data_IF_335335160302
#
_entry.id   IF_335335160302
#
_cell.length_a   1.000
_cell.length_b   1.000
_cell.length_c   1.000
_cell.angle_alpha   90.00
_cell.angle_beta   90.00
_cell.angle_gamma   90.00
#
_symmetry.space_group_name_H-M   'P 1'
#
loop_
_entity.id
_entity.type
_entity.pdbx_description
1 polymer ?
#
# COMPACT_ATOMS: atom_id res chain seq x y z
N UNK A 1 1.75 -5.61 -7.55
CA UNK A 1 1.99 -4.10 -8.34
C UNK A 1 3.87 -4.44 -8.56
N UNK A 2 4.02 -4.69 -10.29
CA UNK A 2 5.62 -4.61 -10.17
C UNK A 2 6.23 -3.28 -10.27
N UNK A 3 6.53 -2.66 -9.17
CA UNK A 3 7.16 -1.34 -9.11
C UNK A 3 8.90 -1.68 -9.59
N UNK A 4 9.37 -0.53 -10.23
CA UNK A 4 10.77 -0.40 -10.70
C UNK A 4 11.26 -1.00 -9.86
N UNK A 5 11.17 -0.86 -8.58
CA UNK A 5 11.75 -0.87 -7.67
C UNK A 5 11.88 -3.10 -7.18
N UNK A 6 10.80 -3.32 -7.29
CA UNK A 6 10.54 -4.76 -7.16
C UNK A 6 11.74 -5.72 -8.60
N UNK A 7 11.34 -5.18 -9.84
CA UNK A 7 12.42 -5.51 -10.69
C UNK A 7 13.67 -4.98 -10.97
N UNK A 8 14.28 -4.18 -10.07
CA UNK A 8 15.49 -3.75 -9.85
C UNK A 8 16.24 -4.91 -8.63
N UNK A 9 15.65 -4.93 -7.44
CA UNK A 9 15.82 -6.25 -6.80
C UNK A 9 15.86 -7.00 -7.10
N UNK A 10 15.05 -7.69 -8.18
CA UNK A 10 14.66 -9.43 -8.34
C UNK A 10 16.00 -9.49 -9.04
N UNK A 11 16.25 -8.51 -10.28
CA UNK A 11 17.95 -8.69 -10.61
C UNK A 11 19.39 -7.87 -10.33
N UNK A 12 18.64 -7.90 -8.85
CA UNK A 12 20.29 -6.86 -8.21
C UNK A 12 21.53 -8.41 -8.15
N UNK A 13 21.00 -9.30 -7.78
CA UNK A 13 21.46 -10.39 -7.94
C UNK A 13 22.72 -10.92 -9.00
N UNK A 14 22.33 -10.34 -10.15
CA UNK A 14 23.28 -10.23 -11.71
C UNK A 14 23.72 -8.87 -11.97
N UNK A 15 23.51 -8.08 -11.31
CA UNK A 15 24.07 -6.38 -11.39
C UNK A 15 25.31 -6.51 -10.47
N UNK A 16 25.55 -6.69 -9.27
CA UNK A 16 26.34 -6.86 -8.14
C UNK A 16 26.23 -5.41 -7.38
N UNK A 17 24.89 -4.42 -7.56
CA UNK A 17 24.52 -3.35 -6.79
C UNK A 17 23.76 -3.88 -5.35
N UNK A 18 24.20 -3.30 -4.51
CA UNK A 18 23.89 -3.15 -3.09
C UNK A 18 21.88 -3.63 -3.10
N UNK A 19 21.59 -4.91 -2.84
CA UNK A 19 20.26 -5.09 -2.88
C UNK A 19 19.39 -4.78 -1.55
N UNK A 20 19.75 -3.83 -1.35
CA UNK A 20 19.13 -2.88 0.09
C UNK A 20 17.78 -2.27 -0.21
N UNK A 21 17.05 -2.45 -0.75
CA UNK A 21 15.53 -2.09 -0.33
C UNK A 21 15.26 -0.38 -0.34
N UNK A 22 15.94 -0.73 0.88
CA UNK A 22 15.89 1.15 1.59
C UNK A 22 16.33 1.92 0.68
N UNK A 23 17.51 1.72 0.18
CA UNK A 23 18.22 2.81 -0.57
C UNK A 23 17.54 2.95 -1.86
N UNK A 24 16.59 2.33 -2.34
CA UNK A 24 15.62 2.43 -3.65
C UNK A 24 13.98 3.01 -3.23
N UNK A 25 14.05 2.74 -1.73
CA UNK A 25 12.74 3.46 -1.31
C UNK A 25 13.17 4.94 -1.19
N UNK A 26 13.89 5.23 -0.73
CA UNK A 26 14.35 6.93 -0.71
C UNK A 26 13.96 7.82 -1.42
N UNK A 27 15.14 7.29 -2.56
CA UNK A 27 15.05 7.86 -4.31
C UNK A 27 13.07 7.79 -4.82
N UNK A 28 12.13 6.75 -4.38
CA UNK A 28 11.56 7.21 -4.84
C UNK A 28 10.66 7.71 -3.48
N UNK A 29 10.55 8.10 -2.49
CA UNK A 29 10.26 8.93 -1.66
C UNK A 29 10.47 10.57 -2.17
N UNK A 30 11.78 10.73 -2.29
CA UNK A 30 12.29 11.72 -3.22
C UNK A 30 11.64 12.17 -4.48
N UNK A 31 11.45 11.34 -5.17
CA UNK A 31 10.99 11.20 -6.32
C UNK A 31 9.00 11.92 -6.22
N UNK A 32 8.80 10.88 -5.49
CA UNK A 32 7.13 11.14 -5.15
C UNK A 32 6.78 12.79 -4.88
N UNK A 33 7.83 13.06 -3.74
CA UNK A 33 8.02 14.66 -2.94
C UNK A 33 8.57 15.97 -4.39
N UNK A 34 9.33 15.52 -4.76
CA UNK A 34 9.38 16.17 -6.21
C UNK A 34 8.31 16.37 -7.36
N UNK A 35 7.80 15.55 -7.93
CA UNK A 35 6.81 15.31 -8.58
C UNK A 35 5.08 16.15 -8.12
N UNK A 36 5.06 15.65 -6.58
CA UNK A 36 4.06 16.50 -5.92
C UNK A 36 4.27 17.89 -6.13
N UNK A 37 5.46 18.68 -5.74
CA UNK A 37 5.56 19.98 -5.95
C UNK A 37 5.94 20.24 -7.08
N UNK A 38 5.95 19.67 -8.13
CA UNK A 38 5.88 19.99 -9.70
C UNK A 38 4.69 20.03 -9.85
N UNK A 39 3.52 19.59 -9.40
CA UNK A 39 1.98 19.25 -9.79
C UNK A 39 1.61 20.54 -9.19
N UNK A 40 1.91 21.00 -8.22
CA UNK A 40 1.69 21.66 -7.20
C UNK A 40 2.04 23.38 -7.83
N UNK A 41 3.60 23.24 -8.05
CA UNK A 41 3.94 24.44 -9.19
C UNK A 41 3.07 24.65 -9.86
N UNK A 42 3.19 23.88 -11.19
CA UNK A 42 1.92 23.96 -12.13
C UNK A 42 0.80 24.58 -12.43
N UNK A 43 -0.05 23.86 -10.75
CA UNK A 43 -1.19 24.19 -10.77
C UNK A 43 -1.70 25.69 -10.31
N UNK A 44 -0.38 26.15 -9.53
CA UNK A 44 -0.35 27.77 -9.05
C UNK A 44 -0.14 28.44 -9.65
N UNK A 45 0.63 28.04 -11.08
CA UNK A 45 1.35 29.33 -12.06
C UNK A 45 -0.29 29.11 -12.72
N UNK A 46 -0.67 28.28 -13.56
CA UNK A 46 -2.29 28.15 -13.98
C UNK A 46 -3.84 28.95 -13.20
N UNK A 47 -3.30 29.21 -12.04
CA UNK A 47 -4.25 29.17 -10.82
C UNK A 47 -4.06 30.97 -10.79
N UNK A 48 -2.93 31.93 -11.76
CA UNK A 48 -2.34 33.15 -11.46
C UNK A 48 -2.12 33.36 -9.62
N UNK A 49 -1.33 32.37 -9.58
CA UNK A 49 -1.51 32.39 -7.20
C UNK A 49 -2.54 32.90 -7.11
N UNK A 50 -3.89 32.30 -7.41
CA UNK A 50 -5.30 32.21 -6.84
C UNK A 50 -5.39 30.66 -6.37
N UNK A 51 -4.54 29.68 -6.14
CA UNK A 51 -5.29 28.46 -5.70
C UNK A 51 -6.08 28.14 -4.77
N UNK A 52 -7.28 27.74 -4.77
CA UNK A 52 -7.95 27.57 -4.23
C UNK A 52 -8.33 26.07 -3.36
N UNK A 53 -7.45 26.40 -2.61
CA UNK A 53 -7.08 24.89 -1.83
C UNK A 53 -7.78 25.01 -0.26
N UNK A 54 -8.65 24.11 0.48
CA UNK A 54 -9.75 23.89 0.95
C UNK A 54 -8.63 23.89 2.03
N UNK A 55 -8.18 24.75 3.44
CA UNK A 55 -6.94 24.33 4.16
C UNK A 55 -7.24 22.92 5.14
N UNK A 56 -9.31 22.97 5.46
CA UNK A 56 -9.43 21.93 5.92
C UNK A 56 -9.08 20.53 5.22
N UNK A 57 -9.06 20.02 3.69
CA UNK A 57 -8.74 18.75 3.26
C UNK A 57 -7.19 18.81 3.57
N UNK A 58 -6.68 19.92 3.32
CA UNK A 58 -4.82 19.69 2.89
C UNK A 58 -4.23 18.74 3.90
N UNK A 59 -4.47 19.18 5.30
CA UNK A 59 -4.04 18.61 6.78
C UNK A 59 -4.32 16.86 6.53
N UNK A 60 -5.18 16.42 6.35
CA UNK A 60 -5.70 15.20 6.17
C UNK A 60 -5.26 14.63 5.17
N UNK A 61 -5.08 15.47 3.86
CA UNK A 61 -4.22 15.21 2.61
C UNK A 61 -3.20 14.33 2.77
N UNK A 62 -2.63 15.20 3.55
CA UNK A 62 -0.74 15.35 4.32
C UNK A 62 -0.69 13.91 4.64
N UNK A 63 -1.58 13.81 5.76
CA UNK A 63 -1.21 13.21 6.71
C UNK A 63 -1.50 11.35 6.23
N UNK A 64 -2.69 11.26 5.06
CA UNK A 64 -2.67 10.24 4.21
C UNK A 64 -1.54 10.23 3.63
N UNK A 65 -0.36 10.87 2.67
CA UNK A 65 0.36 10.71 2.04
C UNK A 65 1.66 10.23 2.41
N UNK A 66 1.61 10.21 4.20
CA UNK A 66 2.62 10.14 5.11
C UNK A 66 2.29 8.58 5.42
N UNK A 67 0.86 8.54 5.96
CA UNK A 67 0.62 6.95 6.16
C UNK A 67 1.17 5.99 4.54
N UNK A 68 0.36 6.34 3.37
CA UNK A 68 0.79 5.69 2.77
C UNK A 68 2.27 5.34 1.97
N UNK A 69 2.88 6.10 2.07
CA UNK A 69 4.74 6.32 3.04
C UNK A 69 4.96 4.72 3.45
N UNK A 70 4.57 4.86 5.00
CA UNK A 70 4.85 3.64 5.86
C UNK A 70 4.32 2.53 5.49
N UNK A 71 3.14 2.72 5.02
CA UNK A 71 2.61 1.37 4.18
C UNK A 71 3.81 1.00 3.03
N UNK A 72 4.10 1.47 2.11
CA UNK A 72 4.79 1.30 1.22
C UNK A 72 6.03 0.68 1.36
N UNK A 73 6.48 1.20 2.75
CA UNK A 73 7.84 0.48 3.00
C UNK A 73 7.71 -0.66 3.37
N UNK A 74 7.03 -0.98 4.83
CA UNK A 74 6.40 -2.04 4.98
C UNK A 74 6.03 -3.33 3.95
N UNK A 75 5.50 -2.55 2.90
CA UNK A 75 5.51 -3.57 1.74
C UNK A 75 6.53 -4.05 1.23
N UNK A 76 7.22 -3.20 0.87
CA UNK A 76 8.65 -3.43 0.31
C UNK A 76 9.73 -4.32 0.81
N UNK A 77 9.87 -4.22 2.47
CA UNK A 77 10.10 -5.05 3.71
C UNK A 77 9.77 -6.47 3.67
N UNK A 78 8.10 -6.15 3.34
CA UNK A 78 7.81 -7.61 3.39
C UNK A 78 8.09 -8.54 2.32
N UNK A 79 8.02 -8.14 0.79
CA UNK A 79 8.32 -8.89 -0.55
C UNK A 79 9.83 -9.02 -0.23
N UNK A 80 10.83 -8.52 0.17
CA UNK A 80 12.30 -8.84 0.47
C UNK A 80 12.27 -10.35 1.49
N UNK A 81 11.52 -10.59 2.30
CA UNK A 81 11.69 -11.59 3.36
C UNK A 81 10.39 -12.78 2.84
N UNK A 82 9.23 -12.75 2.24
CA UNK A 82 8.45 -13.57 1.26
C UNK A 82 8.72 -13.59 -0.05
N UNK A 83 8.87 -15.11 -0.10
CA UNK A 83 8.77 -15.25 -1.93
C UNK A 83 7.57 -14.41 -2.28
N UNK A 84 7.51 -13.73 -3.65
CA UNK A 84 6.50 -12.63 -4.13
C UNK A 84 5.14 -13.53 -4.35
N UNK A 85 4.69 -14.66 -4.45
CA UNK A 85 4.35 -15.37 -4.99
C UNK A 85 2.93 -15.48 -3.68
N UNK A 86 3.58 -15.42 -2.53
CA UNK A 86 2.58 -15.37 -1.46
C UNK A 86 2.24 -14.24 -0.97
N UNK A 87 3.58 -13.45 -0.99
CA UNK A 87 3.58 -12.23 -0.56
C UNK A 87 2.14 -11.34 -0.93
N UNK A 88 1.90 -11.40 -2.29
CA UNK A 88 1.23 -10.58 -2.74
C UNK A 88 -0.44 -10.94 -2.76
N UNK A 89 -0.69 -12.09 -2.65
CA UNK A 89 -2.20 -12.75 -2.24
C UNK A 89 -2.41 -11.70 -0.74
N UNK A 90 -1.26 -11.99 0.11
CA UNK A 90 -1.46 -11.68 1.70
C UNK A 90 -1.43 -10.12 1.13
N UNK A 91 -0.87 -9.10 0.79
CA UNK A 91 -0.55 -7.62 1.20
C UNK A 91 -1.97 -7.19 0.05
N UNK A 92 -2.43 -8.11 -0.71
CA UNK A 92 -3.76 -7.07 -1.29
C UNK A 92 -4.74 -6.77 -1.20
N UNK A 93 -5.01 -8.40 -0.26
CA UNK A 93 -5.94 -8.47 0.37
C UNK A 93 -6.31 -7.81 2.28
N UNK A 94 -4.92 -7.92 2.84
CA UNK A 94 -4.77 -7.26 4.37
C UNK A 94 -5.41 -5.85 4.17
N UNK A 95 -5.03 -5.11 3.21
CA UNK A 95 -5.93 -3.79 3.61
C UNK A 95 -7.10 -3.79 3.30
N UNK A 96 -7.93 -4.26 2.50
CA UNK A 96 -9.18 -4.59 2.09
C UNK A 96 -9.54 -5.50 3.90
N UNK A 97 -9.19 -5.80 4.52
CA UNK A 97 -9.98 -6.77 5.80
C UNK A 97 -9.66 -5.69 6.21
N UNK A 98 -8.59 -4.70 6.86
CA UNK A 98 -8.94 -3.60 7.87
C UNK A 98 -9.48 -2.31 7.79
N UNK A 99 -9.54 -2.00 6.48
CA UNK A 99 -10.81 -1.12 5.85
C UNK A 99 -11.82 -1.28 6.30
N UNK A 100 -12.51 -2.59 5.77
CA UNK A 100 -13.43 -3.62 6.19
C UNK A 100 -14.27 -3.20 7.53
N UNK A 101 -12.84 -3.54 8.42
CA UNK A 101 -13.22 -3.60 9.85
C UNK A 101 -13.31 -2.29 10.25
N UNK A 102 -12.66 -1.29 10.21
CA UNK A 102 -12.78 0.04 10.18
C UNK A 102 -13.69 0.63 10.10
N UNK A 103 -15.08 0.41 8.52
CA UNK A 103 -16.13 0.83 8.24
C UNK A 103 -17.05 -0.35 9.19
N UNK A 104 -16.77 -1.03 9.78
CA UNK A 104 -17.76 -1.57 10.75
C UNK A 104 -17.93 -0.65 12.05
N UNK A 105 -16.60 -0.85 12.86
CA UNK A 105 -16.02 -0.32 14.32
C UNK A 105 -16.52 1.31 14.44
N UNK A 106 -15.81 2.06 13.18
CA UNK A 106 -15.80 3.46 13.05
C UNK A 106 -17.08 4.10 12.20
N UNK A 107 -17.87 3.37 11.54
CA UNK A 107 -18.68 4.03 10.63
C UNK A 107 -20.37 3.46 11.36
N UNK A 108 -19.89 2.29 12.14
CA UNK A 108 -21.57 1.71 12.59
C UNK A 108 -22.32 1.55 11.27
N UNK A 109 -21.43 0.84 10.27
CA UNK A 109 -22.91 0.79 8.59
C UNK A 109 -23.47 -0.06 8.47
N UNK A 110 -22.63 -1.18 9.02
CA UNK A 110 -23.33 -2.39 9.36
C UNK A 110 -24.06 -2.96 10.66
N UNK A 111 -25.25 -2.71 10.90
CA UNK A 111 -25.93 -3.11 12.28
C UNK A 111 -26.45 -4.28 12.49
N UNK A 112 -26.75 -5.06 10.80
CA UNK A 112 -27.21 -6.33 10.91
C UNK A 112 -26.39 -7.11 11.17
N UNK A 113 -27.10 -8.39 11.91
CA UNK A 113 -26.24 -9.59 11.83
C UNK A 113 -26.16 -10.69 10.91
N UNK A 114 -26.70 -10.21 9.81
CA UNK A 114 -26.75 -11.24 8.56
C UNK A 114 -25.48 -10.25 8.06
N UNK A 115 -25.22 -9.53 7.52
CA UNK A 115 -23.96 -8.64 6.99
C UNK A 115 -23.09 -9.00 7.75
N UNK A 116 -23.16 -8.43 8.80
CA UNK A 116 -21.93 -9.30 9.54
C UNK A 116 -21.24 -10.49 9.38
N UNK A 117 -22.12 -11.36 9.24
CA UNK A 117 -21.88 -12.99 8.90
C UNK A 117 -21.19 -13.04 7.74
N UNK A 118 -22.12 -12.46 6.58
CA UNK A 118 -21.74 -12.48 5.60
C UNK A 118 -20.27 -11.46 4.97
N UNK A 119 -20.09 -10.76 6.21
CA UNK A 119 -18.78 -10.03 6.04
C UNK A 119 -17.42 -11.12 6.58
N UNK A 120 -17.70 -11.56 7.78
CA UNK A 120 -16.58 -12.49 8.88
C UNK A 120 -16.22 -14.12 7.55
N UNK A 121 -17.73 -14.61 7.08
CA UNK A 121 -17.64 -15.37 5.99
C UNK A 121 -16.49 -14.91 4.70
N UNK A 122 -16.73 -14.08 4.74
CA UNK A 122 -15.79 -13.45 3.15
C UNK A 122 -14.16 -13.32 3.93
N UNK A 123 -14.02 -12.84 5.30
CA UNK A 123 -12.63 -12.99 5.72
C UNK A 123 -12.37 -13.84 6.00
N UNK A 124 -12.73 -15.35 6.28
CA UNK A 124 -12.41 -16.43 6.45
C UNK A 124 -12.23 -17.27 5.75
N UNK A 125 -13.04 -17.14 4.32
CA UNK A 125 -12.63 -17.11 3.15
C UNK A 125 -11.47 -16.61 2.27
N UNK A 126 -11.21 -15.63 2.58
CA UNK A 126 -10.04 -14.93 2.27
C UNK A 126 -8.45 -15.37 3.07
N UNK A 127 -8.80 -15.76 4.29
CA UNK A 127 -7.71 -16.01 5.41
C UNK A 127 -7.92 -17.77 4.73
N UNK A 128 -8.58 -19.03 5.00
CA UNK A 128 -8.33 -19.70 4.34
C UNK A 128 -7.46 -20.09 2.99
N UNK A 129 -8.18 -18.72 1.74
CA UNK A 129 -6.98 -19.26 0.45
C UNK A 129 -5.58 -18.30 0.41
N UNK A 130 -5.35 -17.97 1.62
CA UNK A 130 -3.80 -17.32 1.72
C UNK A 130 -2.92 -18.37 3.13
N UNK A 131 -4.08 -19.51 3.62
CA UNK A 131 -3.63 -20.43 4.16
C UNK A 131 -2.92 -21.72 3.21
N UNK A 132 -4.16 -21.61 2.35
CA UNK A 132 -3.71 -22.43 1.42
C UNK A 132 -2.79 -22.26 0.41
N UNK A 133 -2.37 -21.40 0.25
CA UNK A 133 -1.45 -20.91 -1.08
C UNK A 133 -0.29 -20.92 0.24
N UNK A 134 -0.20 -20.43 0.97
CA UNK A 134 1.12 -20.37 1.67
C UNK A 134 1.51 -22.30 1.77
N UNK A 135 0.47 -23.11 2.10
CA UNK A 135 0.94 -24.18 2.39
C UNK A 135 1.21 -25.27 0.93
N UNK A 136 0.75 -24.73 0.40
CA UNK A 136 0.93 -25.32 -0.69
C UNK A 136 3.02 -25.03 -1.68
N UNK A 137 3.47 -24.05 -0.93
CA UNK A 137 4.84 -23.74 -0.91
C UNK A 137 6.15 -24.37 -0.26
N UNK A 138 5.28 -24.57 1.00
CA UNK A 138 5.72 -25.41 2.19
C UNK A 138 6.33 -27.55 1.55
N UNK A 139 5.46 -27.71 0.30
CA UNK A 139 5.33 -28.67 0.25
C UNK A 139 6.11 -29.04 -1.26
N UNK A 140 6.80 -28.37 -2.01
CA UNK A 140 7.71 -28.19 -2.96
C UNK A 140 9.32 -27.56 -2.89
#
# INVERSE_FOLDING_TARGET
MLTPINYLVAHSAETGNPANVSSYFFSFCIGALLTSTIIFMIYSAVKLNRPLINPEITLPSLTSGLIYSVATYCFFLANQHLDQTIAYPILSKAPGIVVSLWAVFLFNEIKGCRDLTTLVAGICTTVTGIALISASKIHF
#
